data_IF_897157647251
#
_entry.id   IF_897157647251
#
_cell.length_a   1.000
_cell.length_b   1.000
_cell.length_c   1.000
_cell.angle_alpha   90.00
_cell.angle_beta   90.00
_cell.angle_gamma   90.00
#
_symmetry.space_group_name_H-M   'P 1'
#
loop_
_entity.id
_entity.type
_entity.pdbx_description
1 polymer ?
#
# COMPACT_ATOMS: atom_id res chain seq x y z
N UNK A 1 -4.02 -28.76 34.54
CA UNK A 1 -3.76 -27.69 34.92
C UNK A 1 -4.23 -26.19 33.65
N UNK A 2 -4.42 -25.46 33.93
CA UNK A 2 -5.41 -24.67 33.04
C UNK A 2 -4.17 -23.92 32.54
N UNK A 3 -3.77 -23.50 31.76
CA UNK A 3 -3.00 -22.24 30.85
C UNK A 3 -4.06 -21.40 31.05
N UNK A 4 -3.75 -20.16 31.91
CA UNK A 4 -4.70 -18.62 31.43
C UNK A 4 -3.60 -18.21 30.20
N UNK A 5 -4.58 -17.95 29.10
CA UNK A 5 -4.35 -17.28 28.05
C UNK A 5 -3.65 -15.29 28.78
N UNK A 6 -2.86 -15.43 28.60
CA UNK A 6 -2.23 -14.10 28.20
C UNK A 6 -3.05 -13.03 27.35
N UNK A 7 -4.29 -12.47 27.76
CA UNK A 7 -4.65 -11.47 26.89
C UNK A 7 -4.31 -10.28 27.49
N UNK A 8 -3.33 -9.80 26.36
CA UNK A 8 -2.45 -8.54 26.44
C UNK A 8 -3.94 -7.65 26.14
N UNK A 9 -4.86 -6.93 26.98
CA UNK A 9 -5.75 -5.92 27.06
C UNK A 9 -5.72 -5.06 25.83
N UNK A 10 -6.38 -5.61 24.94
CA UNK A 10 -6.54 -4.09 24.33
C UNK A 10 -7.47 -3.45 24.70
N UNK A 11 -7.31 -1.96 24.84
CA UNK A 11 -7.84 -0.76 25.10
C UNK A 11 -9.07 -0.61 24.20
N UNK A 12 -10.45 -0.83 24.58
CA UNK A 12 -11.72 -0.80 23.19
C UNK A 12 -11.15 0.45 22.75
N UNK A 13 -10.65 0.92 21.72
CA UNK A 13 -10.90 1.84 20.99
C UNK A 13 -12.12 2.16 20.81
N UNK A 14 -12.79 3.30 20.70
CA UNK A 14 -14.15 3.54 20.49
C UNK A 14 -14.75 3.95 19.45
N UNK A 15 -15.70 3.01 18.81
CA UNK A 15 -15.72 3.18 17.36
C UNK A 15 -15.75 4.78 17.00
N UNK A 16 -16.61 5.32 17.20
CA UNK A 16 -15.98 6.67 16.63
C UNK A 16 -14.88 7.99 16.85
N UNK A 17 -14.27 7.32 17.73
CA UNK A 17 -12.83 7.59 17.49
C UNK A 17 -12.11 6.91 16.34
N UNK A 18 -12.25 5.48 15.78
CA UNK A 18 -11.61 4.79 14.76
C UNK A 18 -12.23 5.30 13.39
N UNK A 19 -13.44 6.03 13.54
CA UNK A 19 -14.44 6.85 12.31
C UNK A 19 -13.74 8.29 11.97
N UNK A 20 -13.45 8.65 13.15
CA UNK A 20 -12.77 10.07 13.15
C UNK A 20 -11.28 10.21 11.89
N UNK A 21 -10.36 8.86 12.60
CA UNK A 21 -9.11 9.12 12.34
C UNK A 21 -9.24 8.35 10.60
N UNK A 22 -10.15 7.45 10.02
CA UNK A 22 -10.27 7.65 8.69
C UNK A 22 -11.01 8.15 8.21
N UNK A 23 -11.68 8.92 8.25
CA UNK A 23 -12.18 10.74 7.55
C UNK A 23 -10.94 11.56 7.47
N UNK A 24 -9.94 12.08 8.57
CA UNK A 24 -9.40 12.71 8.64
C UNK A 24 -8.30 12.10 7.36
N UNK A 25 -7.90 10.37 7.30
CA UNK A 25 -7.03 9.83 6.80
C UNK A 25 -7.42 9.85 5.70
N UNK A 26 -8.73 9.73 5.19
CA UNK A 26 -9.05 10.07 3.32
C UNK A 26 -9.11 11.89 3.08
N UNK A 27 -9.45 12.45 3.76
CA UNK A 27 -9.10 13.66 3.63
C UNK A 27 -7.53 13.95 3.03
N UNK A 28 -7.07 13.32 4.27
CA UNK A 28 -5.22 13.96 3.58
C UNK A 28 -4.81 13.00 2.51
N UNK A 29 -5.29 12.26 1.94
CA UNK A 29 -4.89 10.78 1.09
C UNK A 29 -5.15 11.87 -0.17
N UNK A 30 -6.76 12.42 -0.26
CA UNK A 30 -7.58 12.99 -1.27
C UNK A 30 -6.61 14.09 -1.84
N UNK A 31 -5.68 14.91 -0.78
CA UNK A 31 -5.12 16.24 -0.85
C UNK A 31 -3.42 15.74 -1.35
N UNK A 32 -3.14 15.05 -0.77
CA UNK A 32 -1.79 14.73 -1.22
C UNK A 32 -1.99 14.26 -2.63
N UNK A 33 -3.11 13.35 -3.64
CA UNK A 33 -3.42 12.93 -4.58
C UNK A 33 -3.59 14.19 -5.42
N UNK A 34 -4.23 14.91 -5.20
CA UNK A 34 -4.89 16.61 -5.78
C UNK A 34 -3.72 17.17 -6.06
N UNK A 35 -2.66 17.46 -5.03
CA UNK A 35 -1.53 18.40 -5.14
C UNK A 35 -0.33 17.47 -6.51
N UNK A 36 -0.28 16.10 -6.00
CA UNK A 36 0.76 15.83 -6.89
C UNK A 36 0.00 15.56 -8.37
N UNK A 37 -1.09 15.45 -8.57
CA UNK A 37 -1.69 15.68 -9.71
C UNK A 37 -1.37 16.93 -10.30
N UNK A 38 -1.50 17.93 -9.35
CA UNK A 38 -1.38 19.53 -10.06
C UNK A 38 0.15 19.53 -10.73
N UNK A 39 1.02 18.69 -9.88
CA UNK A 39 2.86 19.13 -9.83
C UNK A 39 2.81 18.44 -10.88
N UNK A 40 2.44 17.28 -11.00
CA UNK A 40 2.79 16.06 -12.44
C UNK A 40 2.33 16.76 -13.74
N UNK A 41 1.13 17.99 -13.40
CA UNK A 41 0.48 18.39 -14.87
C UNK A 41 1.29 19.98 -15.34
N UNK A 42 1.97 20.50 -13.83
CA UNK A 42 2.55 21.48 -13.75
C UNK A 42 4.09 21.09 -15.06
N UNK A 43 4.88 20.27 -14.84
CA UNK A 43 6.37 19.34 -15.20
C UNK A 43 5.99 19.03 -16.60
N UNK A 44 5.27 18.08 -16.60
CA UNK A 44 4.68 17.20 -17.91
C UNK A 44 3.36 17.25 -18.96
N UNK A 45 2.39 18.62 -18.36
CA UNK A 45 1.30 18.63 -18.99
C UNK A 45 0.59 17.22 -18.76
N UNK A 46 0.72 16.15 -18.06
CA UNK A 46 -0.17 15.20 -17.84
C UNK A 46 -1.12 15.33 -16.82
N UNK A 47 -1.88 14.74 -16.92
CA UNK A 47 -2.88 15.05 -15.68
C UNK A 47 -3.13 13.22 -15.48
N UNK A 48 -2.51 13.17 -14.39
CA UNK A 48 -2.71 11.80 -14.01
C UNK A 48 -4.26 11.24 -13.77
N UNK A 49 -4.58 9.90 -13.96
CA UNK A 49 -5.96 9.37 -13.47
C UNK A 49 -5.90 9.10 -12.10
N UNK A 50 -6.84 9.68 -11.08
CA UNK A 50 -6.70 8.73 -9.52
C UNK A 50 -7.63 7.87 -9.66
N UNK A 51 -7.29 6.60 -9.50
CA UNK A 51 -8.44 5.68 -8.95
C UNK A 51 -8.57 5.50 -7.75
N UNK A 52 -10.29 5.09 -7.16
CA UNK A 52 -10.73 4.81 -5.81
C UNK A 52 -10.28 3.58 -5.86
N UNK A 53 -9.42 3.80 -4.90
CA UNK A 53 -8.87 2.31 -3.54
C UNK A 53 -10.12 2.03 -2.79
N UNK A 54 -10.20 0.62 -2.67
CA UNK A 54 -11.12 -0.18 -1.97
C UNK A 54 -10.16 -0.35 -0.65
N UNK A 55 -9.21 -1.47 -0.77
CA UNK A 55 -8.40 -1.79 -0.02
C UNK A 55 -6.86 -1.59 -0.37
N UNK A 56 -6.08 -1.29 1.04
CA UNK A 56 -4.48 -1.42 1.03
C UNK A 56 -4.10 -2.60 1.92
N UNK A 57 -3.07 -3.15 2.03
CA UNK A 57 -2.43 -4.29 2.86
C UNK A 57 -1.54 -5.12 1.88
N UNK A 58 -0.54 -5.18 3.50
CA UNK A 58 0.62 -6.00 2.58
C UNK A 58 0.41 -7.98 2.97
N UNK A 59 0.72 -8.80 1.76
CA UNK A 59 0.70 -9.76 2.05
C UNK A 59 1.66 -10.41 2.41
N UNK A 60 2.10 -11.50 2.86
CA UNK A 60 3.43 -12.11 3.45
C UNK A 60 3.58 -12.99 2.25
N UNK A 61 4.54 -13.41 1.57
CA UNK A 61 4.78 -14.46 0.79
C UNK A 61 6.46 -15.28 1.63
N UNK A 62 5.72 -16.42 2.02
CA UNK A 62 6.12 -17.64 2.78
C UNK A 62 6.80 -18.69 1.45
N UNK A 63 6.83 -17.98 0.13
CA UNK A 63 7.42 -18.95 -0.61
C UNK A 63 8.54 -19.58 -0.12
N UNK A 64 9.75 -18.40 0.03
CA UNK A 64 10.78 -18.42 0.47
C UNK A 64 11.03 -18.54 2.12
N UNK A 65 10.83 -19.24 2.84
CA UNK A 65 10.53 -19.21 4.56
C UNK A 65 11.67 -18.43 5.52
N UNK A 66 13.06 -18.99 4.58
CA UNK A 66 14.07 -17.58 5.05
C UNK A 66 14.55 -15.90 4.76
N UNK A 67 13.28 -16.32 3.60
CA UNK A 67 13.25 -15.06 3.16
C UNK A 67 12.17 -14.45 3.07
N UNK A 68 11.16 -14.41 3.64
CA UNK A 68 9.76 -13.42 3.64
C UNK A 68 9.68 -12.65 2.62
N UNK A 69 8.61 -12.09 1.67
CA UNK A 69 8.92 -10.90 0.87
C UNK A 69 7.63 -10.66 1.26
N UNK A 70 7.72 -8.89 1.28
CA UNK A 70 6.48 -8.14 1.71
C UNK A 70 6.08 -8.14 0.30
N UNK A 71 4.09 -8.38 0.04
CA UNK A 71 4.01 -7.61 -1.35
C UNK A 71 2.52 -6.92 -1.13
N UNK A 72 3.34 -5.75 -1.45
CA UNK A 72 1.88 -4.58 -1.47
C UNK A 72 0.76 -4.93 -2.15
N UNK A 73 -0.58 -4.94 -2.01
CA UNK A 73 -1.82 -4.91 -2.23
C UNK A 73 -2.34 -3.80 -2.31
N UNK A 74 -3.15 -3.60 -3.12
CA UNK A 74 -3.58 -2.74 -3.85
C UNK A 74 -5.34 -3.14 -4.65
N UNK A 75 -6.51 -3.21 -3.80
CA UNK A 75 -7.94 -3.38 -4.47
C UNK A 75 -8.42 -2.03 -4.56
N UNK A 76 -8.68 -1.83 -6.15
CA UNK A 76 -9.21 -0.83 -6.53
C UNK A 76 -11.06 -1.18 -6.91
N UNK A 77 -11.53 0.71 -6.94
CA UNK A 77 -13.03 0.44 -7.44
C UNK A 77 -12.95 0.51 -8.94
N UNK A 78 -12.23 -0.13 -9.44
CA UNK A 78 -12.49 -0.22 -11.06
C UNK A 78 -11.78 -1.03 -11.89
N UNK A 79 -12.82 -1.33 -13.05
CA UNK A 79 -12.52 -2.52 -13.68
C UNK A 79 -11.50 -2.25 -14.69
N UNK A 80 -10.62 -1.58 -14.78
CA UNK A 80 -9.05 -1.12 -15.58
C UNK A 80 -7.93 -2.95 -15.32
N UNK A 81 -7.72 -3.39 -16.54
CA UNK A 81 -6.99 -4.47 -16.96
C UNK A 81 -5.44 -3.99 -16.67
N UNK A 82 -5.38 -4.57 -15.12
CA UNK A 82 -3.70 -4.15 -14.84
C UNK A 82 -2.56 -4.96 -15.13
N UNK A 83 -2.99 -6.18 -16.15
CA UNK A 83 -1.96 -6.94 -16.86
C UNK A 83 -1.34 -5.67 -18.12
N UNK A 84 -2.31 -4.09 -18.08
CA UNK A 84 -1.58 -3.55 -19.26
C UNK A 84 -0.67 -2.64 -18.64
N UNK A 85 -0.02 -2.58 -17.21
CA UNK A 85 1.21 -1.98 -16.52
C UNK A 85 2.09 -2.43 -17.21
N UNK A 86 3.03 -1.52 -17.55
CA UNK A 86 4.35 -1.74 -18.11
C UNK A 86 5.51 -1.42 -17.17
N UNK A 87 5.14 -0.51 -16.14
CA UNK A 87 5.76 0.63 -15.08
C UNK A 87 5.27 0.56 -13.62
N UNK A 88 5.69 0.78 -12.90
CA UNK A 88 5.18 1.31 -11.30
C UNK A 88 6.59 2.15 -11.12
N UNK A 89 6.10 3.28 -11.30
CA UNK A 89 7.01 4.16 -10.29
C UNK A 89 6.80 4.75 -9.02
N UNK A 90 6.86 4.57 -8.16
CA UNK A 90 6.84 5.03 -6.21
C UNK A 90 7.66 6.01 -5.72
N UNK A 91 7.02 7.05 -5.32
CA UNK A 91 7.59 8.23 -4.67
C UNK A 91 8.30 7.44 -3.10
N UNK A 92 9.09 8.23 -2.59
CA UNK A 92 9.95 8.22 -1.84
C UNK A 92 8.95 8.32 -0.18
N UNK A 93 9.30 7.10 0.36
CA UNK A 93 7.79 7.58 1.60
C UNK A 93 7.80 8.07 2.38
N UNK A 94 6.49 9.03 2.99
CA UNK A 94 6.08 10.12 3.78
C UNK A 94 5.81 9.09 5.04
N UNK A 95 6.22 9.27 5.89
CA UNK A 95 5.48 9.13 7.69
C UNK A 95 4.76 9.59 7.52
N UNK A 96 3.41 9.32 8.14
CA UNK A 96 2.08 9.82 8.64
C UNK A 96 1.83 10.11 10.32
N UNK A 97 1.27 11.41 10.40
CA UNK A 97 1.07 11.65 11.95
C UNK A 97 -0.16 10.98 12.17
N UNK A 98 -0.91 11.26 11.24
CA UNK A 98 -2.89 11.46 11.49
C UNK A 98 -2.32 9.68 12.09
N UNK A 99 -1.77 8.63 11.18
CA UNK A 99 -1.39 6.92 11.71
C UNK A 99 -0.09 6.56 12.06
N UNK A 100 0.47 6.74 13.16
CA UNK A 100 2.08 6.62 13.52
C UNK A 100 2.13 4.90 12.89
N UNK A 101 3.43 5.07 12.45
CA UNK A 101 3.73 3.62 12.22
C UNK A 101 3.61 3.15 10.99
N UNK A 102 2.61 3.91 10.21
CA UNK A 102 2.28 3.98 8.95
C UNK A 102 3.51 4.34 7.79
N UNK A 103 3.39 4.46 7.01
CA UNK A 103 4.20 5.33 6.13
C UNK A 103 3.31 5.55 4.33
N UNK A 104 3.02 6.28 3.69
CA UNK A 104 2.68 6.96 2.47
C UNK A 104 2.96 6.72 1.30
N UNK A 105 3.05 6.48 0.05
CA UNK A 105 3.29 6.92 -0.88
C UNK A 105 2.57 6.97 -2.11
N UNK A 106 2.76 8.01 -3.21
CA UNK A 106 2.32 8.06 -4.50
C UNK A 106 2.69 6.86 -5.60
N UNK A 107 1.58 5.65 -5.55
CA UNK A 107 2.16 4.95 -6.89
C UNK A 107 1.73 5.36 -7.82
N UNK A 108 2.65 5.54 -9.69
CA UNK A 108 2.36 5.62 -10.56
C UNK A 108 1.96 4.49 -11.52
N UNK A 109 1.27 4.26 -12.18
CA UNK A 109 1.30 3.52 -12.89
C UNK A 109 0.94 3.39 -14.46
N UNK A 110 2.35 3.33 -14.83
CA UNK A 110 2.36 3.58 -16.63
C UNK A 110 1.84 2.55 -17.48
N UNK A 111 1.05 2.60 -18.46
CA UNK A 111 0.42 1.52 -19.56
C UNK A 111 1.31 2.28 -20.89
N UNK A 112 0.59 1.35 -22.09
CA UNK A 112 1.21 2.09 -23.83
C UNK A 112 0.36 3.36 -23.63
N UNK A 113 -0.47 3.82 -22.93
CA UNK A 113 -1.22 4.84 -23.16
C UNK A 113 -0.30 6.13 -22.68
N UNK A 114 -0.51 7.25 -22.99
CA UNK A 114 0.13 8.33 -22.44
C UNK A 114 -0.56 9.03 -20.86
N UNK A 115 -1.53 8.37 -20.18
CA UNK A 115 -1.95 9.36 -19.04
C UNK A 115 -1.48 7.81 -17.84
N UNK A 116 -0.60 8.53 -16.83
CA UNK A 116 -0.37 7.43 -15.79
C UNK A 116 -1.49 7.72 -15.14
N UNK A 117 -1.96 6.72 -14.48
CA UNK A 117 -2.78 5.83 -13.38
C UNK A 117 -1.84 6.76 -11.67
N UNK A 118 -2.56 7.14 -10.57
CA UNK A 118 -2.12 7.50 -9.79
C UNK A 118 -3.00 6.92 -8.21
N UNK A 119 -2.04 6.39 -7.56
CA UNK A 119 -2.83 5.78 -6.39
C UNK A 119 -2.24 6.07 -5.30
N UNK A 120 -2.90 6.44 -4.03
CA UNK A 120 -2.72 6.81 -3.00
C UNK A 120 -2.18 5.29 -2.24
N UNK A 121 -1.45 5.04 -1.99
CA UNK A 121 -1.00 3.71 -0.89
C UNK A 121 0.10 3.88 0.48
N UNK A 122 -0.36 3.33 1.26
CA UNK A 122 -0.20 3.48 2.86
C UNK A 122 0.04 1.81 3.38
N UNK A 123 0.98 1.47 4.09
CA UNK A 123 1.36 1.12 4.53
C UNK A 123 1.89 0.95 5.98
N UNK A 124 2.05 -0.62 6.76
CA UNK A 124 2.83 -0.49 8.17
C UNK A 124 4.20 -0.29 7.87
N UNK A 125 4.95 -0.15 8.24
CA UNK A 125 6.19 0.64 8.18
C UNK A 125 6.87 -0.68 8.95
N UNK A 126 6.66 -1.25 10.05
CA UNK A 126 6.80 -2.81 11.17
C UNK A 126 6.41 -3.55 11.20
N UNK A 127 5.82 -4.20 9.63
CA UNK A 127 5.42 -5.76 9.27
C UNK A 127 6.38 -6.75 10.41
N UNK A 128 5.43 -7.33 11.27
CA UNK A 128 6.17 -8.48 12.13
C UNK A 128 5.22 -9.63 11.41
N UNK A 129 5.43 -11.17 11.69
CA UNK A 129 5.01 -12.32 11.27
C UNK A 129 5.90 -13.44 11.74
N UNK A 130 5.40 -14.32 12.13
CA UNK A 130 5.73 -15.55 12.73
C UNK A 130 5.89 -16.70 12.04
N UNK A 131 7.00 -17.16 11.63
CA UNK A 131 7.52 -18.30 10.97
C UNK A 131 6.82 -19.38 11.22
N UNK A 132 6.36 -20.09 10.13
CA UNK A 132 5.62 -21.19 10.55
C UNK A 132 6.38 -22.51 11.85
N UNK A 133 7.63 -22.27 11.12
CA UNK A 133 8.61 -23.20 11.76
C UNK A 133 8.99 -23.43 13.17
N UNK A 134 9.12 -21.75 13.72
CA UNK A 134 10.43 -21.78 14.74
C UNK A 134 9.18 -20.54 15.65
N UNK A 135 7.70 -20.43 15.57
CA UNK A 135 7.16 -19.66 16.42
C UNK A 135 7.90 -18.10 16.56
N UNK A 136 8.91 -18.03 16.02
CA UNK A 136 9.48 -16.62 16.01
C UNK A 136 8.99 -15.80 15.00
N UNK A 137 9.24 -14.41 15.99
CA UNK A 137 8.71 -12.78 15.46
C UNK A 137 9.66 -12.60 14.48
N UNK A 138 9.80 -12.12 13.24
CA UNK A 138 10.62 -11.88 12.50
C UNK A 138 9.96 -10.47 11.41
N UNK A 139 10.77 -9.58 11.51
CA UNK A 139 10.66 -8.44 10.85
C UNK A 139 10.48 -8.38 9.24
N UNK A 140 9.39 -8.61 8.49
CA UNK A 140 9.24 -8.22 7.18
C UNK A 140 9.78 -6.84 6.49
N UNK A 141 10.76 -6.74 5.82
CA UNK A 141 11.06 -5.12 5.26
C UNK A 141 10.41 -5.28 3.87
N UNK A 142 9.79 -4.59 3.96
CA UNK A 142 8.82 -4.32 2.90
C UNK A 142 9.65 -2.55 2.10
N UNK A 143 10.48 -3.18 1.07
CA UNK A 143 10.99 -2.20 -0.07
C UNK A 143 10.46 -1.70 -1.52
N UNK A 144 9.17 -1.73 -1.18
CA UNK A 144 8.22 -1.53 -2.05
C UNK A 144 8.42 -1.64 -3.64
N UNK A 145 9.07 -3.07 -3.54
CA UNK A 145 9.46 -3.85 -4.68
C UNK A 145 8.24 -4.95 -5.61
N UNK A 146 7.37 -5.30 -4.78
CA UNK A 146 6.28 -6.36 -5.20
C UNK A 146 4.94 -5.91 -4.85
N UNK A 147 4.37 -6.15 -5.87
CA UNK A 147 2.72 -5.73 -5.66
C UNK A 147 2.00 -6.09 -6.52
N UNK A 148 0.69 -6.37 -5.62
CA UNK A 148 -0.36 -6.93 -6.36
C UNK A 148 -1.82 -6.35 -6.39
N UNK A 149 -1.64 -6.30 -7.42
CA UNK A 149 -3.13 -5.34 -8.07
C UNK A 149 -4.41 -6.12 -8.33
N UNK A 150 -5.37 -5.15 -7.91
CA UNK A 150 -6.59 -6.05 -7.92
C UNK A 150 -7.51 -5.11 -8.28
N UNK A 151 -8.42 -5.58 -9.33
CA UNK A 151 -10.09 -4.77 -10.02
C UNK A 151 -10.88 -5.06 -9.50
N UNK A 152 -12.12 -4.48 -9.60
CA UNK A 152 -13.42 -4.92 -9.09
C UNK A 152 -13.79 -6.00 -9.89
N UNK A 153 -13.33 -6.80 -10.66
CA UNK A 153 -13.36 -7.86 -11.35
C UNK A 153 -12.96 -8.84 -10.42
N UNK A 154 -12.02 -8.86 -9.29
CA UNK A 154 -11.19 -9.56 -8.72
C UNK A 154 -10.31 -10.64 -9.60
N UNK A 155 -10.24 -9.59 -10.83
CA UNK A 155 -8.65 -9.93 -11.28
C UNK A 155 -7.52 -9.64 -10.79
N UNK A 156 -6.30 -10.64 -10.49
CA UNK A 156 -4.92 -10.01 -9.63
C UNK A 156 -4.06 -10.07 -11.00
N UNK A 157 -3.16 -8.75 -10.42
CA UNK A 157 -1.84 -8.85 -11.73
C UNK A 157 -0.66 -8.84 -10.67
N UNK A 158 0.30 -9.37 -10.55
CA UNK A 158 1.53 -9.24 -9.51
C UNK A 158 2.55 -8.47 -10.90
N UNK A 159 3.29 -7.68 -10.21
CA UNK A 159 4.23 -6.87 -10.11
C UNK A 159 5.31 -6.87 -9.67
N UNK A 160 6.58 -6.95 -10.20
CA UNK A 160 7.73 -6.09 -9.56
C UNK A 160 8.53 -5.18 -10.30
N UNK A 161 8.66 -4.61 -9.45
CA UNK A 161 9.47 -3.02 -9.52
C UNK A 161 11.15 -3.46 -9.30
N UNK A 162 11.72 -3.23 -9.88
CA UNK A 162 13.18 -3.27 -10.03
C UNK A 162 13.47 -1.14 -9.64
N UNK A 163 13.90 -0.93 -8.52
CA UNK A 163 14.20 0.17 -7.61
C UNK A 163 14.15 1.33 -8.81
N UNK A 164 13.72 2.15 -9.52
CA UNK A 164 13.97 3.41 -10.00
C UNK A 164 14.13 4.23 -8.86
N UNK A 165 15.61 4.47 -8.13
CA UNK A 165 15.73 5.59 -7.28
C UNK A 165 15.73 6.95 -8.51
N UNK A 166 14.88 7.80 -7.85
CA UNK A 166 14.65 9.00 -8.72
C UNK A 166 16.02 9.57 -9.37
N UNK A 167 15.56 9.77 -10.96
CA UNK A 167 17.18 10.37 -12.01
C UNK A 167 16.94 11.69 -11.53
#
# INVERSE_FOLDING_TARGET
MIIKDNIVSEMPVKENEVLEIDLKLNDYLKQKVDNEIQRIKSISKLSPIPIPVKNTSIVIDFTKPKHPIAINRIEVNSGFDFKKIKQIMVSEPEPIDIKPGYSYVHVLLFTEKPLPIIIPYLYDVNLKTTLENDKKEVLVKNNLTEWLLINSKGERTRQRVEAFLEV
#
